data_IF_134517762891
#
_entry.id   IF_134517762891
#
_cell.length_a   1.000
_cell.length_b   1.000
_cell.length_c   1.000
_cell.angle_alpha   90.00
_cell.angle_beta   90.00
_cell.angle_gamma   90.00
#
_symmetry.space_group_name_H-M   'P 1'
#
loop_
_entity.id
_entity.type
_entity.pdbx_description
1 polymer ?
#
# COMPACT_ATOMS: atom_id res chain seq x y z
N UNK A 1 -6.61 3.01 7.86
CA UNK A 1 -6.25 2.25 7.61
C UNK A 1 -6.40 1.22 8.95
N UNK A 2 -7.41 -0.03 9.33
CA UNK A 2 -7.73 -0.74 9.94
C UNK A 2 -7.87 -1.99 10.06
N UNK A 3 -7.45 -2.74 10.85
CA UNK A 3 -7.62 -4.42 10.83
C UNK A 3 -8.79 -4.73 11.99
N UNK A 4 -9.49 -6.15 11.51
CA UNK A 4 -10.51 -6.76 12.09
C UNK A 4 -10.27 -8.23 11.79
N UNK A 5 -10.13 -9.23 13.10
CA UNK A 5 -10.45 -10.95 12.60
C UNK A 5 -11.42 -11.44 12.06
N UNK A 6 -12.70 -10.59 12.29
CA UNK A 6 -13.40 -11.16 11.31
C UNK A 6 -13.82 -9.76 10.15
N UNK A 7 -14.37 -10.72 8.73
CA UNK A 7 -14.87 -9.89 7.87
C UNK A 7 -15.18 -8.89 7.92
N UNK A 8 -16.57 -9.30 8.65
CA UNK A 8 -17.74 -8.54 8.91
C UNK A 8 -17.31 -6.84 10.00
N UNK A 9 -16.29 -7.31 10.59
CA UNK A 9 -15.33 -6.20 11.63
C UNK A 9 -15.77 -6.78 12.92
N UNK A 10 -16.12 -5.45 14.25
CA UNK A 10 -15.41 -4.41 13.83
C UNK A 10 -14.22 -3.80 13.72
N UNK A 11 -13.63 -3.25 12.29
CA UNK A 11 -12.48 -3.11 12.15
C UNK A 11 -12.36 -2.00 13.06
N UNK A 12 -10.97 -2.20 13.84
CA UNK A 12 -9.90 -0.54 14.71
C UNK A 12 -9.14 -0.06 14.15
N UNK A 13 -8.71 0.72 14.47
CA UNK A 13 -7.12 1.03 14.43
C UNK A 13 -6.10 0.66 15.58
N UNK A 14 -4.69 1.02 15.88
CA UNK A 14 -3.72 0.57 16.67
C UNK A 14 -4.29 0.73 18.01
N UNK A 15 -4.35 1.88 18.26
CA UNK A 15 -5.69 1.80 19.73
C UNK A 15 -6.85 1.17 20.37
N UNK A 16 -7.20 0.40 18.96
CA UNK A 16 -8.48 -0.34 18.90
C UNK A 16 -9.92 0.44 19.02
N UNK A 17 -9.82 1.52 18.62
CA UNK A 17 -10.80 2.55 17.93
C UNK A 17 -11.97 2.24 16.84
N UNK A 18 -12.84 2.84 16.72
CA UNK A 18 -13.85 2.18 16.05
C UNK A 18 -12.98 2.42 14.60
N UNK A 19 -13.27 2.74 13.68
CA UNK A 19 -13.08 2.67 11.88
C UNK A 19 -14.48 3.58 11.75
N UNK A 20 -15.20 2.94 12.20
CA UNK A 20 -16.93 3.71 11.72
C UNK A 20 -16.56 5.03 12.39
N UNK A 21 -15.86 5.49 13.50
CA UNK A 21 -15.67 6.81 13.77
C UNK A 21 -14.22 7.87 13.96
N UNK A 22 -14.63 6.98 12.21
CA UNK A 22 -12.77 7.65 11.56
C UNK A 22 -12.06 7.62 12.13
N UNK A 23 -11.97 6.92 13.25
CA UNK A 23 -10.37 6.00 13.48
C UNK A 23 -9.69 5.45 12.74
N UNK A 24 -8.29 5.56 12.19
CA UNK A 24 -7.91 5.17 11.48
C UNK A 24 -5.69 5.21 11.17
N UNK A 25 -5.39 4.42 11.11
CA UNK A 25 -3.80 4.35 10.85
C UNK A 25 -3.58 4.89 9.17
N UNK A 26 -2.57 6.07 8.89
CA UNK A 26 -2.04 6.45 7.66
C UNK A 26 -0.94 5.64 7.30
N UNK A 27 -1.05 4.69 6.32
CA UNK A 27 -0.13 3.94 5.70
C UNK A 27 0.97 4.73 4.95
N UNK A 28 0.29 5.72 3.52
CA UNK A 28 0.98 6.05 2.93
C UNK A 28 0.36 7.97 2.74
N UNK A 29 1.31 8.99 3.25
CA UNK A 29 0.84 10.21 2.49
C UNK A 29 1.44 10.94 1.46
N UNK A 30 1.19 11.86 1.11
CA UNK A 30 2.10 12.59 0.23
C UNK A 30 3.23 12.80 0.39
N UNK A 31 4.70 13.09 -0.35
CA UNK A 31 5.47 13.41 -0.30
C UNK A 31 6.07 15.32 -1.13
N UNK A 32 7.42 15.46 -0.85
CA UNK A 32 7.83 16.56 -2.20
C UNK A 32 7.40 16.00 -3.06
N UNK A 33 7.13 15.06 -3.94
CA UNK A 33 7.18 14.63 -5.43
C UNK A 33 6.02 14.25 -5.56
N UNK A 34 5.22 13.62 -4.63
CA UNK A 34 3.94 13.22 -5.07
C UNK A 34 3.16 13.78 -3.91
N UNK A 35 1.85 13.89 -4.36
CA UNK A 35 0.82 14.63 -3.81
C UNK A 35 -0.72 13.36 -3.85
N UNK A 36 -1.45 13.33 -3.39
CA UNK A 36 -3.01 12.50 -3.46
C UNK A 36 -2.95 11.06 -3.44
N UNK A 37 -2.29 10.66 -2.76
CA UNK A 37 -1.89 9.46 -2.52
C UNK A 37 -3.33 8.92 -1.98
N UNK A 38 -3.67 7.73 -2.96
CA UNK A 38 -4.69 7.04 -2.94
C UNK A 38 -5.15 6.20 -3.70
N UNK A 39 -6.44 5.91 -3.30
CA UNK A 39 -7.34 4.65 -4.20
C UNK A 39 -6.34 3.12 -4.45
N UNK A 40 -5.90 2.72 -3.21
CA UNK A 40 -4.90 1.48 -3.77
C UNK A 40 -5.56 0.27 -3.93
N UNK A 41 -5.00 -1.08 -4.59
CA UNK A 41 -5.48 -2.22 -4.94
C UNK A 41 -5.10 -2.92 -3.90
N UNK A 42 -5.25 -4.46 -4.32
CA UNK A 42 -4.85 -5.25 -3.31
C UNK A 42 -3.05 -5.34 -3.05
N UNK A 43 -2.91 -6.12 -1.63
CA UNK A 43 -1.63 -6.40 -1.66
C UNK A 43 -1.09 -7.61 -1.75
N UNK A 44 -0.26 -7.81 -2.61
CA UNK A 44 0.22 -8.21 -3.93
C UNK A 44 1.69 -9.23 -2.93
N UNK A 45 1.99 -10.29 -2.99
CA UNK A 45 2.99 -10.83 -2.52
C UNK A 45 3.62 -11.59 -3.39
N UNK A 46 4.78 -11.17 -3.70
CA UNK A 46 6.19 -12.00 -4.55
C UNK A 46 6.67 -13.30 -4.38
N UNK A 47 7.34 -13.51 -5.58
CA UNK A 47 8.07 -14.95 -5.26
C UNK A 47 9.34 -15.17 -4.24
N UNK A 48 9.43 -14.08 -3.65
CA UNK A 48 9.95 -13.76 -2.45
C UNK A 48 9.28 -13.08 -1.72
N UNK A 49 8.21 -14.12 -1.31
CA UNK A 49 7.45 -13.45 0.17
C UNK A 49 7.19 -12.45 0.41
N UNK A 50 7.53 -11.32 -0.15
CA UNK A 50 7.20 -9.44 -0.26
C UNK A 50 5.92 -9.12 -0.55
N UNK A 51 5.75 -8.64 0.12
CA UNK A 51 4.17 -8.08 0.26
C UNK A 51 4.63 -6.28 -0.78
N UNK A 52 3.49 -6.04 -1.29
CA UNK A 52 3.62 -4.97 -2.26
C UNK A 52 2.13 -3.89 -2.30
N UNK A 53 2.18 -2.43 -2.53
CA UNK A 53 0.95 -1.86 -2.54
C UNK A 53 0.81 -1.58 -3.65
N UNK A 54 0.05 -1.81 -4.71
CA UNK A 54 -0.50 -0.67 -5.74
C UNK A 54 -1.58 0.38 -5.64
N UNK A 55 -1.27 1.86 -5.88
CA UNK A 55 -2.02 2.63 -5.53
C UNK A 55 -1.96 3.78 -6.54
N UNK A 56 -2.21 4.92 -6.64
CA UNK A 56 -2.21 5.96 -7.72
C UNK A 56 -1.75 7.45 -6.31
N UNK A 57 -0.66 7.87 -7.04
CA UNK A 57 -0.80 9.62 -6.80
C UNK A 57 -0.28 10.70 -8.18
N UNK A 58 -0.21 11.57 -7.60
CA UNK A 58 -0.03 12.52 -8.60
C UNK A 58 1.38 13.13 -8.10
N UNK A 59 2.03 13.56 -9.65
CA UNK A 59 3.51 13.97 -9.52
C UNK A 59 3.54 15.33 -9.03
N UNK A 60 4.11 15.86 -8.75
CA UNK A 60 4.42 17.35 -7.93
C UNK A 60 4.86 18.72 -9.37
N UNK A 61 6.12 17.36 -9.88
CA UNK A 61 6.38 18.18 -11.29
C UNK A 61 5.98 17.93 -12.39
N UNK A 62 5.07 17.16 -12.81
CA UNK A 62 3.65 16.64 -13.98
C UNK A 62 2.78 16.82 -13.72
N UNK A 63 1.78 17.65 -12.98
CA UNK A 63 0.18 17.38 -12.51
C UNK A 63 -0.58 16.75 -13.57
N UNK A 64 -0.37 16.25 -14.39
CA UNK A 64 -1.38 16.04 -15.87
C UNK A 64 -1.32 14.68 -15.16
N UNK A 65 -2.36 14.05 -14.60
CA UNK A 65 -3.11 13.02 -14.13
C UNK A 65 -2.25 12.30 -13.22
N UNK A 66 -3.08 10.85 -12.41
CA UNK A 66 -2.67 10.05 -11.66
C UNK A 66 -1.43 8.88 -12.47
N UNK A 67 -0.50 9.05 -11.34
CA UNK A 67 0.50 7.78 -12.20
C UNK A 67 0.18 6.26 -11.02
N UNK A 68 1.10 5.47 -11.48
CA UNK A 68 0.49 3.90 -10.90
C UNK A 68 1.76 4.26 -10.44
N UNK A 69 1.94 4.03 -8.88
CA UNK A 69 2.58 3.56 -7.75
C UNK A 69 3.12 2.39 -6.96
N UNK A 70 4.07 1.78 -6.84
CA UNK A 70 4.43 0.50 -6.32
C UNK A 70 5.05 0.50 -4.98
N UNK A 71 5.43 -0.02 -3.90
CA UNK A 71 5.74 -0.14 -2.78
C UNK A 71 5.82 -0.91 -1.91
N UNK A 72 7.23 -1.55 -1.44
CA UNK A 72 7.67 -2.05 -0.29
C UNK A 72 6.67 -2.60 0.65
N UNK A 73 5.67 -3.49 1.28
CA UNK A 73 5.18 -3.66 2.71
C UNK A 73 6.12 -4.35 3.53
N UNK A 74 6.12 -3.90 4.84
CA UNK A 74 6.79 -4.48 5.46
C UNK A 74 5.83 -4.57 7.03
N UNK A 75 5.64 -5.62 7.24
CA UNK A 75 5.22 -6.08 9.12
C UNK A 75 5.41 -5.13 9.98
N UNK A 76 4.77 -4.39 11.31
CA UNK A 76 5.39 -4.19 12.34
C UNK A 76 4.77 -4.27 13.29
N UNK A 77 4.58 -5.39 14.25
CA UNK A 77 3.41 -6.14 15.40
C UNK A 77 2.00 -6.30 14.55
N UNK A 78 1.90 -6.70 13.32
CA UNK A 78 1.00 -7.52 12.04
C UNK A 78 0.37 -5.98 11.66
N UNK A 79 1.41 -4.66 11.74
CA UNK A 79 0.62 -3.61 10.66
C UNK A 79 1.24 -3.08 9.49
N UNK A 80 1.03 -3.19 8.68
CA UNK A 80 1.12 -2.69 7.14
C UNK A 80 2.30 -1.43 7.36
N UNK A 81 3.58 -1.47 6.94
CA UNK A 81 4.07 0.15 6.75
C UNK A 81 4.61 -0.12 5.40
N UNK A 82 4.84 0.94 4.55
CA UNK A 82 5.97 1.77 3.91
C UNK A 82 6.86 2.37 4.29
N UNK A 83 7.78 2.66 3.84
CA UNK A 83 9.69 2.69 4.60
C UNK A 83 8.71 4.68 4.37
N UNK A 84 8.96 4.98 5.39
CA UNK A 84 8.24 6.59 5.79
C UNK A 84 6.79 6.95 5.61
N UNK A 85 5.96 6.18 5.37
CA UNK A 85 4.97 6.42 4.94
C UNK A 85 4.36 7.20 3.75
N UNK A 86 5.41 7.27 2.91
CA UNK A 86 5.36 8.14 1.53
C UNK A 86 5.90 7.42 0.32
N UNK A 87 5.35 7.67 -0.65
CA UNK A 87 6.08 7.43 -1.77
C UNK A 87 7.56 7.11 -2.18
N UNK A 88 8.04 5.85 -2.97
CA UNK A 88 9.29 5.61 -2.95
C UNK A 88 9.98 6.73 -4.67
N UNK A 89 10.29 6.80 -4.88
CA UNK A 89 11.53 7.62 -5.77
C UNK A 89 11.90 6.68 -6.29
N UNK A 90 13.11 5.20 -5.51
CA UNK A 90 13.65 4.63 -5.76
C UNK A 90 13.26 3.13 -4.62
N UNK A 91 13.38 2.26 -5.29
CA UNK A 91 13.20 1.32 -4.43
C UNK A 91 13.39 0.00 -5.14
N UNK A 92 13.81 -1.67 -4.81
CA UNK A 92 14.26 -2.70 -4.86
C UNK A 92 12.87 -3.42 -5.89
N UNK A 93 12.76 -3.53 -7.57
CA UNK A 93 11.94 -4.06 -7.57
C UNK A 93 11.36 -5.44 -7.90
N UNK A 94 9.72 -5.60 -7.45
CA UNK A 94 9.47 -7.35 -6.75
C UNK A 94 9.87 -8.46 -7.44
N UNK A 95 10.30 -9.49 -6.77
CA UNK A 95 10.98 -10.93 -7.49
C UNK A 95 9.48 -11.52 -8.00
N UNK A 96 9.77 -11.28 -9.62
CA UNK A 96 9.03 -12.59 -10.40
C UNK A 96 9.27 -13.37 -11.20
N UNK A 97 8.71 -14.31 -11.15
CA UNK A 97 9.65 -15.76 -11.43
C UNK A 97 8.94 -16.10 -12.88
N UNK A 98 9.57 -15.75 -14.13
CA UNK A 98 8.31 -16.01 -15.14
C UNK A 98 7.97 -17.56 -15.23
N UNK A 99 6.81 -17.08 -15.67
CA UNK A 99 5.50 -17.92 -15.51
C UNK A 99 5.39 -18.56 -17.05
N UNK A 100 6.04 -19.06 -18.24
CA UNK A 100 5.24 -19.33 -19.02
C UNK A 100 4.22 -20.23 -18.99
N UNK A 101 2.71 -18.84 -19.06
CA UNK A 101 1.56 -19.51 -19.41
C UNK A 101 1.45 -20.87 -20.54
N UNK A 102 1.28 -21.84 -19.80
CA UNK A 102 0.87 -23.11 -21.11
C UNK A 102 -0.73 -22.57 -21.25
N UNK A 103 -0.71 -22.49 -22.52
CA UNK A 103 -1.89 -21.82 -23.08
C UNK A 103 -2.66 -23.42 -23.31
N UNK A 104 -3.65 -23.29 -22.40
CA UNK A 104 -4.55 -24.57 -22.03
C UNK A 104 -5.83 -24.43 -22.98
#
# INVERSE_FOLDING_TARGET
MGRSKYLMGPYTDRAGRPMADNHHEVVIHGNHDFAGTGHNAELVTDDKGQTWILYHAVSRANPDGRVLMLDRVTWRKGWPEVRGAEPSRLAERPAWKHRTRKQD
#
